data_IF_978716812857
#
_entry.id   IF_978716812857
#
_cell.length_a   1.000
_cell.length_b   1.000
_cell.length_c   1.000
_cell.angle_alpha   90.00
_cell.angle_beta   90.00
_cell.angle_gamma   90.00
#
_symmetry.space_group_name_H-M   'P 1'
#
loop_
_entity.id
_entity.type
_entity.pdbx_description
1 polymer ?
#
# COMPACT_ATOMS: atom_id res chain seq x y z
N UNK A 1 14.02 -16.62 20.58
CA UNK A 1 13.45 -17.15 19.80
C UNK A 1 14.76 -18.56 20.35
N UNK A 2 15.74 -18.03 19.81
CA UNK A 2 16.68 -19.20 20.00
C UNK A 2 17.25 -19.47 21.33
N UNK A 3 17.43 -18.38 22.24
CA UNK A 3 17.45 -19.19 23.77
C UNK A 3 16.83 -19.98 24.23
N UNK A 4 15.39 -19.72 23.74
CA UNK A 4 14.20 -20.31 24.41
C UNK A 4 14.27 -21.95 24.03
N UNK A 5 13.79 -21.95 22.42
CA UNK A 5 13.35 -23.07 21.63
C UNK A 5 14.35 -23.52 20.76
N UNK A 6 15.67 -22.92 20.62
CA UNK A 6 16.81 -23.31 19.76
C UNK A 6 16.79 -22.87 18.19
N UNK A 7 15.80 -22.53 17.74
CA UNK A 7 15.49 -21.98 16.59
C UNK A 7 15.76 -20.75 16.18
N UNK A 8 16.95 -21.10 15.36
CA UNK A 8 16.96 -19.74 14.56
C UNK A 8 16.31 -19.14 13.72
N UNK A 9 16.03 -18.09 13.96
CA UNK A 9 14.23 -17.23 13.39
C UNK A 9 15.39 -16.91 11.96
N UNK A 10 14.55 -17.54 10.85
CA UNK A 10 14.55 -17.17 8.96
C UNK A 10 13.93 -15.41 9.46
N UNK A 11 13.91 -15.10 7.98
CA UNK A 11 13.53 -13.52 7.10
C UNK A 11 12.14 -13.45 7.33
N UNK A 12 11.39 -14.61 7.12
CA UNK A 12 10.16 -15.02 7.28
C UNK A 12 9.82 -15.02 9.04
N UNK A 13 10.15 -15.32 10.05
CA UNK A 13 10.17 -14.46 11.23
C UNK A 13 9.94 -13.88 11.41
N UNK A 14 11.29 -12.83 11.10
CA UNK A 14 11.26 -11.17 11.16
C UNK A 14 10.55 -11.06 10.38
N UNK A 15 9.98 -11.25 8.87
CA UNK A 15 8.48 -10.13 8.67
C UNK A 15 7.46 -10.64 9.18
N UNK A 16 7.22 -11.40 9.72
CA UNK A 16 5.98 -11.55 11.05
C UNK A 16 5.95 -10.63 11.81
N UNK A 17 7.39 -10.73 12.31
CA UNK A 17 7.41 -9.78 13.98
C UNK A 17 7.03 -8.30 13.13
N UNK A 18 7.87 -8.12 12.16
CA UNK A 18 8.09 -6.51 11.63
C UNK A 18 6.54 -6.09 11.43
N UNK A 19 5.35 -7.08 11.03
CA UNK A 19 4.78 -6.75 10.18
C UNK A 19 3.29 -6.82 11.62
N UNK A 20 3.64 -7.40 12.31
CA UNK A 20 2.74 -7.42 14.18
C UNK A 20 3.30 -5.86 14.92
N UNK A 21 4.63 -5.60 14.93
CA UNK A 21 4.97 -4.39 15.47
C UNK A 21 4.25 -3.25 14.69
N UNK A 22 4.30 -2.95 12.93
CA UNK A 22 3.86 -2.39 12.57
C UNK A 22 2.46 -2.08 12.79
N UNK A 23 1.57 -3.14 12.35
CA UNK A 23 -0.27 -3.30 12.67
C UNK A 23 0.00 -2.04 13.91
N UNK A 24 0.82 -2.14 14.82
CA UNK A 24 0.28 -1.59 16.30
C UNK A 24 1.10 -0.35 16.58
N UNK A 25 1.44 -0.07 15.35
CA UNK A 25 2.15 1.37 15.57
C UNK A 25 3.41 1.96 15.85
N UNK A 26 4.12 0.39 16.49
CA UNK A 26 5.58 0.38 17.16
C UNK A 26 6.63 0.61 16.24
N UNK A 27 6.40 1.28 15.41
CA UNK A 27 7.35 2.05 14.17
C UNK A 27 8.25 1.74 14.22
N UNK A 28 9.27 2.18 14.96
CA UNK A 28 10.21 2.38 16.24
C UNK A 28 11.29 1.42 16.35
N UNK A 29 9.98 0.04 16.96
CA UNK A 29 10.57 -1.14 16.92
C UNK A 29 10.86 -1.66 16.01
N UNK A 30 9.78 -1.96 15.03
CA UNK A 30 10.32 -2.58 13.99
C UNK A 30 11.02 -1.97 12.72
N UNK A 31 11.04 -0.58 13.01
CA UNK A 31 12.52 0.07 12.54
C UNK A 31 14.45 -1.00 12.89
N UNK A 32 13.78 -0.58 14.06
CA UNK A 32 15.05 -1.43 14.74
C UNK A 32 15.19 -2.45 14.91
N UNK A 33 14.27 -3.62 14.84
CA UNK A 33 14.37 -4.73 13.93
C UNK A 33 15.00 -5.11 12.82
N UNK A 34 14.51 -4.01 11.80
CA UNK A 34 14.91 -4.11 10.28
C UNK A 34 16.73 -4.10 10.66
N UNK A 35 16.93 -3.27 11.25
CA UNK A 35 18.33 -2.39 11.19
C UNK A 35 19.42 -3.60 12.07
N UNK A 36 18.69 -4.56 12.84
CA UNK A 36 19.84 -5.85 13.46
C UNK A 36 19.19 -7.10 13.22
N UNK A 37 18.03 -7.00 11.96
CA UNK A 37 17.96 -8.24 11.26
C UNK A 37 20.01 -9.00 10.65
N UNK A 38 20.39 -10.00 11.22
CA UNK A 38 21.22 -10.85 10.96
C UNK A 38 21.47 -11.03 9.65
N UNK A 39 20.45 -10.97 8.80
CA UNK A 39 20.84 -11.20 7.37
C UNK A 39 20.01 -9.49 6.61
N UNK A 40 20.20 -9.56 4.91
CA UNK A 40 19.86 -8.73 4.58
C UNK A 40 18.35 -8.38 4.42
N UNK A 41 17.03 -7.74 4.57
CA UNK A 41 16.36 -7.39 4.55
C UNK A 41 15.79 -7.55 2.68
N UNK A 42 14.85 -7.97 2.66
CA UNK A 42 14.01 -8.01 1.39
C UNK A 42 12.75 -7.43 1.36
N UNK A 43 12.55 -6.83 -0.41
CA UNK A 43 11.39 -6.18 -0.58
C UNK A 43 10.31 -6.38 0.44
N UNK A 44 9.56 -7.42 0.53
CA UNK A 44 8.50 -8.12 1.55
C UNK A 44 8.60 -7.58 2.79
N UNK A 45 10.14 -7.11 3.33
CA UNK A 45 10.34 -6.41 4.58
C UNK A 45 9.96 -5.39 5.00
N UNK A 46 10.80 -4.83 4.04
CA UNK A 46 10.49 -3.32 3.58
C UNK A 46 9.09 -2.69 3.00
N UNK A 47 8.20 -3.67 2.42
CA UNK A 47 7.37 -2.91 2.08
C UNK A 47 6.47 -3.12 3.48
N UNK A 48 6.77 -4.31 4.31
CA UNK A 48 5.08 -4.37 5.34
C UNK A 48 5.66 -3.07 6.22
N UNK A 49 6.85 -2.85 6.20
CA UNK A 49 7.31 -1.84 6.99
C UNK A 49 7.23 -0.23 6.29
N UNK A 50 7.04 -0.17 5.54
CA UNK A 50 6.03 1.03 4.14
C UNK A 50 4.79 1.24 4.61
N UNK A 51 4.12 -0.05 4.48
CA UNK A 51 2.77 -0.02 4.91
C UNK A 51 2.33 -0.07 6.02
N UNK A 52 2.94 -0.20 7.18
CA UNK A 52 2.75 0.09 8.23
C UNK A 52 3.10 1.81 8.68
N UNK A 53 4.18 2.61 8.08
CA UNK A 53 4.27 4.04 8.11
C UNK A 53 2.90 4.70 7.67
N UNK A 54 2.74 4.47 6.21
CA UNK A 54 1.30 4.99 5.82
C UNK A 54 0.33 4.77 6.43
N UNK A 55 -0.14 3.62 7.07
CA UNK A 55 -1.21 3.13 7.91
C UNK A 55 -1.20 4.26 9.60
N UNK A 56 0.00 4.70 10.00
CA UNK A 56 0.34 5.38 10.82
C UNK A 56 0.57 6.77 10.36
N UNK A 57 0.47 7.52 9.39
CA UNK A 57 1.02 8.52 9.16
C UNK A 57 2.55 8.91 8.93
N UNK A 58 3.32 8.18 9.23
CA UNK A 58 4.98 8.55 9.89
C UNK A 58 5.58 8.64 8.68
N UNK A 59 5.86 9.88 7.82
CA UNK A 59 6.33 10.20 6.63
C UNK A 59 7.79 9.79 6.40
N UNK A 60 8.86 10.47 7.50
CA UNK A 60 10.14 10.65 8.03
C UNK A 60 10.45 8.91 7.82
N UNK A 61 10.04 7.76 8.93
CA UNK A 61 10.01 6.52 8.14
C UNK A 61 9.78 5.90 6.96
N UNK A 62 8.72 6.53 6.57
CA UNK A 62 7.85 6.04 5.55
C UNK A 62 8.99 6.36 3.91
N UNK A 63 9.69 7.52 4.04
CA UNK A 63 10.63 7.51 3.21
C UNK A 63 11.67 7.13 2.89
N UNK A 64 12.44 6.22 4.36
CA UNK A 64 13.14 5.79 3.90
C UNK A 64 13.27 4.30 3.82
N UNK A 65 11.79 3.66 4.53
CA UNK A 65 11.23 2.19 3.28
C UNK A 65 11.13 2.37 1.82
N UNK A 66 10.22 3.38 1.61
CA UNK A 66 10.26 3.70 0.04
C UNK A 66 11.45 3.63 -0.64
N UNK A 67 12.39 4.32 -0.09
CA UNK A 67 13.59 4.19 -0.96
C UNK A 67 14.38 2.78 -1.03
N UNK A 68 14.42 2.18 0.23
CA UNK A 68 14.98 0.72 -0.05
C UNK A 68 13.81 0.25 -0.63
N UNK A 69 12.63 -0.09 -0.55
CA UNK A 69 12.06 -1.00 -1.83
C UNK A 69 12.13 -0.35 -3.22
N UNK A 70 11.90 0.72 -3.52
CA UNK A 70 13.19 1.21 -4.67
C UNK A 70 14.01 1.26 -4.71
N UNK A 71 15.26 0.81 -4.16
CA UNK A 71 16.29 -0.14 -4.42
C UNK A 71 16.29 -1.59 -4.86
N UNK A 72 15.29 -2.35 -4.06
CA UNK A 72 15.24 -3.43 -4.44
C UNK A 72 13.94 -3.71 -5.51
N UNK A 73 13.31 -2.94 -5.48
CA UNK A 73 12.14 -3.10 -6.75
C UNK A 73 12.41 -1.98 -7.59
N UNK A 74 13.48 -1.10 -8.21
CA UNK A 74 13.20 -0.10 -9.38
C UNK A 74 11.68 0.46 -10.07
N UNK A 75 11.24 -1.04 -10.74
CA UNK A 75 10.27 -0.76 -12.13
C UNK A 75 8.93 -0.82 -11.32
N UNK A 76 8.86 -1.29 -10.00
CA UNK A 76 7.16 -1.16 -8.93
C UNK A 76 7.16 0.38 -8.76
N UNK A 77 5.75 1.05 -9.34
CA UNK A 77 5.57 1.97 -8.55
C UNK A 77 4.90 2.06 -7.50
N UNK A 78 4.97 0.73 -6.53
CA UNK A 78 3.95 0.84 -5.30
C UNK A 78 5.03 1.59 -4.21
N UNK A 79 5.98 1.81 -4.17
CA UNK A 79 7.01 2.76 -2.80
C UNK A 79 6.31 3.97 -3.62
N UNK A 80 6.49 4.70 -4.49
CA UNK A 80 6.37 5.65 -5.48
C UNK A 80 4.62 6.34 -4.73
N UNK A 81 3.64 5.33 -5.48
CA UNK A 81 2.36 5.38 -5.00
C UNK A 81 1.88 5.44 -3.53
N UNK A 82 2.41 4.86 -2.26
CA UNK A 82 2.79 4.67 -1.03
C UNK A 82 2.84 6.12 -0.10
N UNK A 83 4.18 6.86 -1.41
CA UNK A 83 4.43 7.95 -0.45
C UNK A 83 3.66 9.25 -0.78
N UNK A 84 3.27 9.29 -2.74
CA UNK A 84 2.37 10.01 -2.87
C UNK A 84 0.84 9.97 -1.84
N UNK A 85 0.48 8.97 -1.54
CA UNK A 85 -0.87 8.69 -0.60
C UNK A 85 -0.33 9.83 1.25
N UNK A 86 0.97 9.37 1.55
CA UNK A 86 1.21 9.95 2.80
C UNK A 86 1.32 11.35 2.52
N UNK A 87 2.34 12.14 1.68
CA UNK A 87 2.27 13.31 1.43
C UNK A 87 0.40 14.23 1.43
N UNK A 88 -0.11 13.51 0.88
CA UNK A 88 -1.40 13.90 0.87
C UNK A 88 -2.21 14.19 1.91
N UNK A 89 -1.91 12.94 3.09
CA UNK A 89 -2.63 13.03 4.12
C UNK A 89 -2.05 13.79 4.73
N UNK A 90 -0.75 14.11 4.62
CA UNK A 90 0.46 15.05 5.18
C UNK A 90 -0.21 16.67 4.78
N UNK A 91 -1.25 16.92 3.68
CA UNK A 91 -0.91 17.92 2.96
C UNK A 91 0.11 18.74 2.37
N UNK A 92 1.25 17.89 1.98
CA UNK A 92 2.60 18.34 1.67
C UNK A 92 2.49 18.26 0.51
N UNK A 93 1.80 19.15 -0.10
CA UNK A 93 1.28 19.35 -1.98
C UNK A 93 2.84 19.51 -3.09
N UNK A 94 3.70 19.89 -2.18
CA UNK A 94 5.33 19.82 -2.58
C UNK A 94 5.79 18.79 -2.64
N UNK A 95 5.99 17.77 -2.10
CA UNK A 95 6.40 16.53 -1.97
C UNK A 95 5.40 15.57 -2.83
N UNK A 96 3.91 15.59 -3.03
CA UNK A 96 3.04 14.96 -3.62
C UNK A 96 3.45 15.50 -5.06
N UNK A 97 3.61 16.62 -5.53
CA UNK A 97 4.02 17.25 -7.43
C UNK A 97 5.47 16.89 -7.43
N UNK A 98 6.14 16.69 -6.58
CA UNK A 98 7.56 16.07 -6.60
C UNK A 98 7.46 14.54 -7.65
N UNK A 99 6.76 13.53 -6.40
CA UNK A 99 6.57 12.21 -6.56
C UNK A 99 5.45 11.75 -8.00
N UNK A 100 3.96 12.76 -8.38
CA UNK A 100 3.99 12.79 -9.48
C UNK A 100 5.28 13.05 -10.61
N UNK A 101 5.25 14.12 -10.65
CA UNK A 101 6.25 14.47 -11.80
C UNK A 101 7.03 13.09 -11.95
N UNK A 102 7.89 12.60 -10.77
CA UNK A 102 8.79 11.63 -11.10
C UNK A 102 8.20 10.32 -11.92
N UNK A 103 7.04 10.25 -11.11
CA UNK A 103 6.28 9.02 -11.67
C UNK A 103 5.84 9.27 -12.92
N UNK A 104 5.61 10.16 -13.57
CA UNK A 104 5.20 10.46 -14.94
C UNK A 104 6.48 10.66 -16.27
N UNK A 105 7.63 11.24 -15.30
CA UNK A 105 8.98 11.11 -16.18
C UNK A 105 9.55 9.77 -16.81
N UNK A 106 9.64 8.73 -15.66
CA UNK A 106 9.32 7.10 -15.48
C UNK A 106 8.26 6.31 -15.98
N UNK A 107 7.29 6.90 -16.34
CA UNK A 107 6.15 6.46 -17.29
C UNK A 107 5.56 4.88 -16.21
N UNK A 108 5.74 5.22 -15.28
CA UNK A 108 5.07 4.62 -14.21
C UNK A 108 3.64 4.48 -13.64
N UNK A 109 3.04 3.80 -14.04
CA UNK A 109 1.60 4.02 -13.56
C UNK A 109 1.13 2.85 -12.99
N UNK A 110 0.34 3.46 -11.60
CA UNK A 110 -0.21 2.36 -10.51
C UNK A 110 -1.09 1.66 -11.36
N UNK A 111 -1.55 0.12 -11.33
CA UNK A 111 -2.20 -0.37 -11.82
C UNK A 111 -3.81 -0.10 -10.91
N UNK A 112 -4.88 0.46 -11.67
CA UNK A 112 -5.93 -0.08 -11.17
C UNK A 112 -6.62 -1.05 -10.72
N UNK A 113 -7.50 -0.43 -9.36
CA UNK A 113 -8.07 -1.69 -8.64
C UNK A 113 -9.10 -2.21 -9.77
N UNK A 114 -9.26 -3.43 -9.42
CA UNK A 114 -10.60 -3.93 -10.04
C UNK A 114 -11.27 -4.77 -9.28
N UNK A 115 -12.31 -5.16 -9.48
CA UNK A 115 -13.14 -6.08 -8.48
C UNK A 115 -14.01 -6.58 -9.82
N UNK A 116 -14.49 -7.98 -9.73
CA UNK A 116 -15.63 -8.97 -10.55
C UNK A 116 -16.47 -9.60 -10.14
N UNK A 117 -17.84 -9.50 -10.36
CA UNK A 117 -18.76 -10.56 -9.88
C UNK A 117 -19.12 -11.21 -11.07
N UNK A 118 -19.65 -13.22 -11.09
CA UNK A 118 -20.30 -13.58 -11.99
C UNK A 118 -21.42 -13.99 -11.63
N UNK A 119 -22.73 -13.35 -12.83
CA UNK A 119 -23.85 -13.58 -13.02
C UNK A 119 -23.89 -14.34 -14.04
N UNK A 120 -24.97 -15.41 -14.38
CA UNK A 120 -25.66 -16.30 -15.12
C UNK A 120 -24.36 -16.31 -16.09
N UNK A 121 -23.68 -17.04 -15.49
CA UNK A 121 -22.19 -17.33 -16.40
C UNK A 121 -21.18 -16.31 -17.21
N UNK A 122 -21.83 -15.13 -16.60
CA UNK A 122 -21.30 -14.16 -17.49
C UNK A 122 -20.18 -13.46 -16.22
N UNK A 123 -18.98 -12.92 -16.92
CA UNK A 123 -18.07 -11.92 -16.09
C UNK A 123 -18.14 -10.90 -15.99
N UNK A 124 -18.72 -10.03 -14.64
CA UNK A 124 -18.51 -8.23 -14.92
C UNK A 124 -17.69 -8.03 -14.30
N UNK A 125 -16.85 -7.12 -14.89
CA UNK A 125 -15.49 -6.44 -14.01
C UNK A 125 -15.44 -4.66 -13.75
N UNK A 126 -15.38 -4.35 -13.27
CA UNK A 126 -15.38 -2.80 -12.46
C UNK A 126 -13.98 -2.97 -12.27
N UNK A 127 -13.33 -1.60 -13.00
CA UNK A 127 -12.01 -0.98 -13.08
C UNK A 127 -12.36 0.02 -12.26
N UNK A 128 -11.62 0.66 -11.18
CA UNK A 128 -11.44 1.94 -10.24
C UNK A 128 -11.16 3.26 -11.25
N UNK A 129 -11.76 4.08 -11.54
CA UNK A 129 -11.87 5.43 -12.53
C UNK A 129 -12.29 4.60 -13.82
N UNK A 130 -12.54 3.53 -13.98
CA UNK A 130 -13.13 2.62 -15.27
C UNK A 130 -14.86 3.19 -15.37
N UNK A 131 -15.32 3.16 -16.92
CA UNK A 131 -16.73 3.34 -17.12
C UNK A 131 -17.11 2.41 -17.82
N UNK A 132 -16.45 1.55 -18.15
CA UNK A 132 -16.03 0.26 -19.50
C UNK A 132 -17.23 -0.63 -19.47
N UNK A 133 -17.98 -0.92 -18.31
CA UNK A 133 -18.82 -1.67 -17.53
C UNK A 133 -20.33 -1.20 -18.72
N UNK A 134 -20.76 -2.46 -19.44
CA UNK A 134 -21.78 -2.07 -20.57
C UNK A 134 -23.34 -1.54 -20.24
N UNK A 135 -23.29 -1.73 -18.55
CA UNK A 135 -24.22 -1.34 -17.96
C UNK A 135 -23.86 -0.41 -16.68
N UNK A 136 -23.14 0.39 -17.02
CA UNK A 136 -22.01 1.33 -16.13
C UNK A 136 -23.55 3.06 -15.84
N UNK A 137 -23.95 2.90 -16.72
CA UNK A 137 -25.59 4.04 -16.28
C UNK A 137 -26.36 3.66 -15.71
N UNK A 138 -27.15 2.64 -15.70
CA UNK A 138 -27.64 2.44 -14.68
C UNK A 138 -27.74 1.76 -13.38
N UNK A 139 -26.34 1.56 -13.31
CA UNK A 139 -25.83 0.94 -11.82
C UNK A 139 -25.02 2.35 -11.53
N UNK A 140 -24.93 3.41 -11.86
CA UNK A 140 -24.61 4.57 -11.47
C UNK A 140 -26.32 5.13 -10.88
N UNK A 141 -27.55 5.02 -11.94
CA UNK A 141 -28.46 5.49 -11.46
C UNK A 141 -29.12 4.56 -10.39
N UNK A 142 -29.00 3.33 -9.93
CA UNK A 142 -29.40 2.34 -8.98
C UNK A 142 -28.58 3.21 -7.65
N UNK A 143 -27.02 3.37 -8.04
CA UNK A 143 -26.27 3.53 -6.84
C UNK A 143 -26.94 5.05 -6.09
N UNK A 144 -27.38 6.29 -7.15
CA UNK A 144 -27.33 7.40 -6.78
C UNK A 144 -28.92 7.47 -5.91
N UNK A 145 -29.65 6.22 -6.44
CA UNK A 145 -30.87 6.11 -5.80
C UNK A 145 -31.38 5.39 -4.40
N UNK A 146 -29.85 4.69 -4.19
CA UNK A 146 -29.78 4.08 -2.91
C UNK A 146 -29.48 5.23 -1.99
N UNK A 147 -28.25 6.25 -2.73
CA UNK A 147 -27.81 7.00 -1.27
C UNK A 147 -29.02 8.16 -1.26
N UNK A 148 -29.78 8.34 -1.89
CA UNK A 148 -30.55 9.53 -1.56
C UNK A 148 -31.83 8.93 -0.58
N UNK A 149 -32.07 7.20 -0.73
CA UNK A 149 -33.07 6.65 0.49
C UNK A 149 -31.91 7.12 1.74
N UNK A 150 -30.77 6.35 1.92
CA UNK A 150 -29.88 6.69 3.03
C UNK A 150 -29.54 7.44 3.63
N UNK A 151 -29.58 8.97 3.12
CA UNK A 151 -29.59 10.15 3.46
C UNK A 151 -31.10 10.79 4.07
N UNK A 152 -31.96 10.26 3.56
CA UNK A 152 -33.33 10.52 4.29
C UNK A 152 -34.26 10.39 5.58
N UNK A 153 -32.62 9.63 6.11
CA UNK A 153 -33.38 8.96 7.54
C UNK A 153 -32.11 9.97 8.45
#
# INVERSE_FOLDING_TARGET
>A
MEEKYAITPKIEHYGCIIDLLGRVGRLQEAYNMIRTMPMKPNAVIWGAFLNACKVHSNVELGEVAAAEVSRLDPDDPWARVMLSSMYAKAQDWSSLARERGEMNSLKMKKTPGCSSIELDGEVHEFVAGGFQHPQHSEICTVLENIERQTHAG
#
